data_IF_613415689478
#
_entry.id   IF_613415689478
#
_cell.length_a   1.000
_cell.length_b   1.000
_cell.length_c   1.000
_cell.angle_alpha   90.00
_cell.angle_beta   90.00
_cell.angle_gamma   90.00
#
_symmetry.space_group_name_H-M   'P 1'
#
loop_
_entity.id
_entity.type
_entity.pdbx_description
1 polymer ?
#
# COMPACT_ATOMS: atom_id res chain seq x y z
N UNK A 1 6.44 22.77 -15.04
CA UNK A 1 6.64 21.59 -14.20
C UNK A 1 6.39 20.89 -12.93
N UNK A 2 6.12 22.04 -12.54
CA UNK A 2 5.10 21.89 -10.77
C UNK A 2 4.03 21.99 -10.35
N UNK A 3 3.41 22.03 -12.03
CA UNK A 3 2.02 22.53 -11.74
C UNK A 3 1.10 21.47 -12.46
N UNK A 4 1.26 20.16 -13.12
CA UNK A 4 1.00 18.59 -13.45
C UNK A 4 1.09 17.75 -12.52
N UNK A 5 0.12 16.80 -12.02
CA UNK A 5 -0.11 15.62 -11.34
C UNK A 5 0.40 15.00 -12.44
N UNK A 6 0.76 13.40 -11.32
CA UNK A 6 1.78 12.66 -11.85
C UNK A 6 1.28 11.71 -13.00
N UNK A 7 -0.54 11.38 -12.75
CA UNK A 7 -0.75 11.11 -14.26
C UNK A 7 -0.72 11.65 -15.22
N UNK A 8 -0.87 13.42 -15.42
CA UNK A 8 -0.65 13.74 -16.69
C UNK A 8 1.09 14.23 -16.56
N UNK A 9 1.68 14.29 -15.76
CA UNK A 9 3.06 13.70 -16.43
C UNK A 9 3.49 12.79 -16.85
N UNK A 10 3.36 11.32 -16.61
CA UNK A 10 3.24 9.92 -17.35
C UNK A 10 2.57 10.15 -18.78
N UNK A 11 1.36 10.63 -18.66
CA UNK A 11 0.40 11.17 -19.68
C UNK A 11 1.55 11.71 -20.86
N UNK A 12 2.11 13.09 -20.39
CA UNK A 12 2.70 13.62 -21.26
C UNK A 12 4.08 12.98 -21.85
N UNK A 13 5.33 12.35 -20.67
CA UNK A 13 5.93 11.48 -21.29
C UNK A 13 5.75 10.59 -22.27
N UNK A 14 4.65 9.46 -22.02
CA UNK A 14 4.10 8.69 -23.09
C UNK A 14 3.66 8.89 -24.47
N UNK A 15 3.12 10.76 -24.38
CA UNK A 15 2.96 11.02 -25.70
C UNK A 15 4.13 11.60 -26.32
N UNK A 16 5.15 12.14 -25.23
CA UNK A 16 5.86 12.50 -26.32
C UNK A 16 6.87 11.43 -26.63
N UNK A 17 7.06 10.27 -26.07
CA UNK A 17 7.72 9.06 -26.56
C UNK A 17 6.86 8.89 -28.25
N UNK A 18 5.65 8.46 -28.14
CA UNK A 18 5.05 8.53 -29.50
C UNK A 18 5.10 9.12 -30.71
N UNK A 19 5.74 10.25 -30.24
CA UNK A 19 5.43 11.66 -31.04
C UNK A 19 6.68 11.39 -32.26
N UNK A 20 7.83 11.94 -30.81
CA UNK A 20 8.97 11.46 -31.15
C UNK A 20 9.79 10.02 -31.73
N UNK A 21 9.10 8.99 -31.17
CA UNK A 21 9.48 7.68 -32.22
C UNK A 21 8.35 7.87 -33.61
N UNK A 22 7.28 8.60 -33.65
CA UNK A 22 6.52 8.65 -35.15
C UNK A 22 7.04 9.73 -36.37
N UNK A 23 8.19 10.47 -35.55
CA UNK A 23 8.39 11.22 -36.42
C UNK A 23 10.61 11.30 -36.39
N UNK A 24 10.37 10.28 -36.18
CA UNK A 24 12.29 9.52 -36.05
C UNK A 24 12.93 9.82 -37.17
N UNK A 25 12.38 9.69 -38.49
CA UNK A 25 13.26 10.11 -40.15
C UNK A 25 13.35 11.45 -39.88
N UNK A 26 12.26 12.82 -39.99
CA UNK A 26 12.33 13.74 -39.73
C UNK A 26 13.41 13.99 -39.15
N UNK A 27 14.08 13.73 -37.65
CA UNK A 27 14.63 14.14 -36.73
C UNK A 27 15.98 13.45 -37.41
N UNK A 28 16.06 12.25 -37.91
CA UNK A 28 17.15 12.05 -38.18
C UNK A 28 17.78 12.46 -39.21
N UNK A 29 16.91 12.88 -40.44
CA UNK A 29 17.22 14.37 -41.80
C UNK A 29 17.53 15.20 -41.35
N UNK A 30 16.96 16.14 -39.80
CA UNK A 30 17.93 17.31 -39.36
C UNK A 30 19.08 16.59 -38.57
N UNK A 31 19.65 16.02 -38.61
CA UNK A 31 20.68 15.49 -37.74
C UNK A 31 20.76 14.86 -36.50
N UNK A 32 19.74 14.51 -36.32
CA UNK A 32 19.57 14.24 -34.61
C UNK A 32 19.20 12.82 -34.58
N UNK A 33 19.87 11.69 -34.14
CA UNK A 33 19.23 10.27 -33.55
C UNK A 33 18.41 10.64 -32.37
N UNK A 34 17.49 9.98 -32.00
CA UNK A 34 16.55 9.91 -30.59
C UNK A 34 16.68 8.44 -30.11
N UNK A 35 16.90 8.05 -30.48
CA UNK A 35 17.42 6.49 -29.71
C UNK A 35 17.62 6.32 -28.84
N UNK A 36 18.59 7.09 -28.06
CA UNK A 36 19.12 7.13 -26.82
C UNK A 36 18.31 7.61 -26.13
N UNK A 37 17.79 8.96 -26.37
CA UNK A 37 16.97 9.51 -25.53
C UNK A 37 15.75 8.99 -25.31
N UNK A 38 14.75 8.29 -26.58
CA UNK A 38 13.68 6.97 -26.14
C UNK A 38 13.60 6.41 -25.67
N UNK A 39 15.18 5.32 -25.21
CA UNK A 39 15.09 4.55 -24.73
C UNK A 39 15.60 4.61 -23.37
N UNK A 40 16.30 5.81 -23.22
CA UNK A 40 15.99 6.46 -21.51
C UNK A 40 14.88 6.96 -21.07
N UNK A 41 14.10 7.71 -21.61
CA UNK A 41 12.83 7.98 -21.40
C UNK A 41 11.66 6.85 -20.93
N UNK A 42 11.63 5.52 -21.85
CA UNK A 42 11.33 4.38 -21.71
C UNK A 42 11.33 4.00 -20.25
N UNK A 43 12.53 3.69 -20.02
CA UNK A 43 13.43 2.99 -19.21
C UNK A 43 12.69 4.08 -17.90
N UNK A 44 13.28 5.53 -17.62
CA UNK A 44 12.41 6.00 -16.49
C UNK A 44 10.91 6.03 -16.49
N UNK A 45 10.07 5.77 -17.62
CA UNK A 45 8.69 5.78 -17.39
C UNK A 45 8.19 4.34 -16.91
N UNK A 46 8.85 2.95 -17.38
CA UNK A 46 8.58 2.34 -16.97
C UNK A 46 9.40 1.20 -15.20
N UNK A 47 10.19 2.07 -14.73
CA UNK A 47 10.78 2.41 -13.55
C UNK A 47 9.90 3.41 -12.68
N UNK A 48 8.91 4.37 -13.33
CA UNK A 48 8.14 5.09 -12.25
C UNK A 48 6.43 4.44 -12.49
N UNK A 49 6.46 3.64 -13.54
CA UNK A 49 5.12 2.52 -13.47
C UNK A 49 4.92 1.55 -12.46
N UNK A 50 6.65 1.10 -12.55
CA UNK A 50 6.78 -0.31 -11.28
C UNK A 50 6.82 0.50 -9.55
N UNK A 51 6.92 1.42 -9.20
CA UNK A 51 7.31 2.01 -8.51
C UNK A 51 5.97 2.40 -7.66
N UNK A 52 5.15 2.78 -8.70
CA UNK A 52 3.53 3.33 -7.98
C UNK A 52 2.78 1.82 -8.19
N UNK A 53 2.83 1.07 -8.90
CA UNK A 53 2.79 -0.72 -8.41
C UNK A 53 3.29 -0.87 -6.89
N UNK A 54 3.95 -1.40 -7.02
CA UNK A 54 4.71 -1.22 -5.71
C UNK A 54 4.19 -0.35 -4.46
N UNK A 55 3.76 0.77 -4.40
CA UNK A 55 3.23 1.54 -3.99
C UNK A 55 2.14 0.71 -3.58
N UNK A 56 1.02 0.61 -4.74
CA UNK A 56 0.08 0.40 -4.67
C UNK A 56 -0.74 -1.35 -3.70
N UNK A 57 0.82 -1.96 -4.19
CA UNK A 57 0.74 -3.39 -3.08
C UNK A 57 1.19 -3.34 -1.65
N UNK A 58 1.94 -2.01 -1.25
CA UNK A 58 2.56 -1.57 -0.30
C UNK A 58 1.06 -1.23 1.02
N UNK A 59 0.51 -0.47 0.33
CA UNK A 59 -0.97 0.18 0.82
C UNK A 59 -2.07 -1.47 0.77
N UNK A 60 -2.26 -2.06 -0.22
CA UNK A 60 -2.95 -3.18 0.63
C UNK A 60 -2.51 -4.05 1.56
N UNK A 61 -0.33 -4.07 1.46
CA UNK A 61 -0.29 -5.30 2.45
C UNK A 61 -0.70 -4.20 3.92
N UNK A 62 -0.50 -3.09 3.97
CA UNK A 62 -0.70 -2.66 4.97
C UNK A 62 -2.54 -2.96 5.65
N UNK A 63 -3.06 -2.34 4.83
CA UNK A 63 -4.66 -2.64 4.85
C UNK A 63 -4.90 -4.16 5.64
N UNK A 64 -4.17 -5.13 4.93
CA UNK A 64 -3.93 -6.89 5.32
C UNK A 64 -3.66 -6.65 6.67
N UNK A 65 -2.74 -6.40 7.25
CA UNK A 65 -1.86 -6.05 8.08
C UNK A 65 -2.71 -5.56 9.55
N UNK A 66 -3.57 -4.70 9.38
CA UNK A 66 -4.06 -3.89 10.06
C UNK A 66 -5.13 -4.30 10.70
N UNK A 67 -6.01 -5.32 9.27
CA UNK A 67 -6.94 -6.29 9.70
C UNK A 67 -7.29 -7.23 10.54
N UNK A 68 -5.78 -8.42 9.77
CA UNK A 68 -5.16 -9.18 11.09
C UNK A 68 -4.93 -8.75 12.08
N UNK A 69 -4.42 -7.51 12.84
CA UNK A 69 -3.92 -7.33 14.12
C UNK A 69 -5.58 -6.84 14.50
N UNK A 70 -6.72 -6.53 14.11
CA UNK A 70 -7.85 -6.33 14.65
C UNK A 70 -8.40 -7.49 15.01
N UNK A 71 -8.58 -8.53 14.12
CA UNK A 71 -9.01 -9.95 14.03
C UNK A 71 -8.44 -10.58 14.92
N UNK A 72 -7.19 -10.70 15.28
CA UNK A 72 -6.43 -11.27 16.73
C UNK A 72 -6.43 -10.92 17.72
N UNK A 73 -6.12 -9.31 18.12
CA UNK A 73 -6.94 -9.10 19.29
C UNK A 73 -8.52 -9.55 19.81
N UNK A 74 -9.63 -8.83 18.62
CA UNK A 74 -10.87 -9.66 18.83
C UNK A 74 -10.89 -10.99 19.44
N UNK A 75 -10.23 -12.04 18.49
CA UNK A 75 -9.86 -13.17 19.33
C UNK A 75 -9.23 -13.68 20.44
N UNK A 76 -7.95 -12.29 20.74
CA UNK A 76 -7.57 -12.56 22.05
C UNK A 76 -8.78 -11.93 23.17
N UNK A 77 -9.46 -11.02 22.82
CA UNK A 77 -10.33 -10.37 23.67
C UNK A 77 -11.48 -11.33 23.81
N UNK A 78 -11.79 -12.23 23.54
CA UNK A 78 -12.87 -13.10 23.45
C UNK A 78 -12.31 -14.27 24.17
N UNK A 79 -10.99 -14.90 23.81
CA UNK A 79 -10.46 -15.86 24.65
C UNK A 79 -10.18 -15.09 26.07
N UNK A 80 -10.30 -14.29 26.46
CA UNK A 80 -9.90 -13.72 28.00
C UNK A 80 -10.90 -13.81 28.54
N UNK A 81 -12.13 -13.12 27.79
CA UNK A 81 -13.79 -13.09 28.08
C UNK A 81 -14.14 -14.41 28.54
N UNK A 82 -14.10 -15.44 27.86
CA UNK A 82 -13.90 -16.87 28.03
C UNK A 82 -13.30 -17.46 29.27
N UNK A 83 -12.25 -17.12 29.42
CA UNK A 83 -11.38 -17.51 30.72
C UNK A 83 -11.61 -16.81 31.76
N UNK A 84 -12.45 -16.02 31.90
CA UNK A 84 -13.13 -14.41 33.16
C UNK A 84 -14.04 -15.74 33.85
N UNK A 85 -15.01 -16.02 32.62
CA UNK A 85 -16.38 -16.65 32.71
C UNK A 85 -15.81 -18.14 33.67
N UNK A 86 -14.55 -19.07 32.69
CA UNK A 86 -14.30 -20.13 33.58
C UNK A 86 -13.86 -19.92 34.97
N UNK A 87 -13.20 -18.76 35.67
CA UNK A 87 -12.50 -18.63 36.73
C UNK A 87 -13.59 -18.33 37.37
N UNK A 88 -14.71 -17.77 36.97
CA UNK A 88 -15.73 -17.38 38.14
C UNK A 88 -16.87 -18.44 38.22
N UNK A 89 -16.89 -19.39 37.13
CA UNK A 89 -16.89 -20.48 37.09
C UNK A 89 -16.22 -21.35 38.63
N UNK A 90 -15.18 -21.86 38.56
CA UNK A 90 -14.64 -22.25 39.40
C UNK A 90 -14.29 -22.00 40.77
N UNK A 91 -14.48 -20.14 41.03
CA UNK A 91 -13.35 -19.77 42.20
C UNK A 91 -15.27 -19.00 42.59
N UNK A 92 -16.03 -18.87 42.07
CA UNK A 92 -17.36 -18.44 42.52
C UNK A 92 -17.33 -16.75 42.34
N UNK A 93 -18.80 -16.07 42.16
CA UNK A 93 -19.05 -14.90 41.14
C UNK A 93 -18.21 -13.94 42.28
N UNK A 94 -18.22 -14.19 43.78
CA UNK A 94 -18.20 -13.25 44.19
C UNK A 94 -16.76 -13.29 45.02
N UNK A 95 -15.65 -14.38 44.37
CA UNK A 95 -14.37 -14.33 44.83
C UNK A 95 -13.80 -12.80 44.50
N UNK A 96 -13.02 -12.93 45.56
CA UNK A 96 -11.99 -11.32 45.57
C UNK A 96 -11.22 -11.40 44.09
N UNK A 97 -10.43 -12.28 43.15
CA UNK A 97 -9.89 -12.52 42.28
C UNK A 97 -10.79 -11.73 40.92
N UNK A 98 -11.72 -12.98 40.72
CA UNK A 98 -12.73 -12.51 39.98
C UNK A 98 -13.26 -11.14 40.06
N UNK A 99 -13.74 -10.31 41.05
CA UNK A 99 -14.01 -9.14 40.75
C UNK A 99 -13.11 -8.05 40.77
N UNK A 100 -11.55 -8.96 40.99
CA UNK A 100 -10.81 -7.16 40.65
C UNK A 100 -10.45 -7.69 38.88
N UNK A 101 -10.27 -9.21 38.19
CA UNK A 101 -10.74 -9.15 36.75
C UNK A 101 -11.92 -8.68 36.14
N UNK A 102 -12.58 -8.51 36.56
CA UNK A 102 -14.04 -8.04 35.97
C UNK A 102 -13.53 -6.12 36.12
N UNK A 103 -13.29 -5.92 37.11
CA UNK A 103 -12.81 -4.53 36.70
C UNK A 103 -11.98 -3.77 35.89
N UNK A 104 -11.00 -4.52 35.33
CA UNK A 104 -9.92 -4.54 34.11
C UNK A 104 -11.05 -4.18 32.92
N UNK A 105 -12.10 -4.67 32.57
CA UNK A 105 -13.19 -4.20 31.67
C UNK A 105 -14.05 -3.30 31.29
N UNK A 106 -13.11 -2.34 32.15
CA UNK A 106 -14.33 -1.26 32.49
C UNK A 106 -13.48 0.34 31.29
#
# INVERSE_FOLDING_TARGET
>A
MATLTEPRQRDFVSQFILLVTNNSEELIAAGYDPAELLAKLQQELDGANAAEAAQSDAEIAAKNATIAAQETLAQAYISTSNAVELVAGLLGKNHNLVKEIRKLRK
#
